data_IF_684560432329
#
_entry.id   IF_684560432329
#
_cell.length_a   1.000
_cell.length_b   1.000
_cell.length_c   1.000
_cell.angle_alpha   90.00
_cell.angle_beta   90.00
_cell.angle_gamma   90.00
#
_symmetry.space_group_name_H-M   'P 1'
#
loop_
_entity.id
_entity.type
_entity.pdbx_description
1 polymer ?
#
# COMPACT_ATOMS: atom_id res chain seq x y z
N UNK A 1 7.94 13.99 -2.17
CA UNK A 1 8.41 15.48 -2.25
C UNK A 1 9.47 16.12 -0.59
N UNK A 2 9.23 16.27 0.27
CA UNK A 2 9.66 16.81 1.36
C UNK A 2 11.27 15.76 2.13
N UNK A 3 11.17 14.87 1.90
CA UNK A 3 12.06 13.20 2.58
C UNK A 3 12.93 13.95 1.39
N UNK A 4 12.89 13.88 0.48
CA UNK A 4 13.55 13.88 -0.95
C UNK A 4 14.56 15.08 -1.77
N UNK A 5 14.16 15.75 -0.77
CA UNK A 5 14.72 17.20 -0.86
C UNK A 5 14.15 18.13 -2.16
N UNK A 6 13.28 17.78 -2.90
CA UNK A 6 12.93 18.32 -4.06
C UNK A 6 12.00 19.61 -3.54
N UNK A 7 11.61 20.03 -2.30
CA UNK A 7 10.83 21.01 -1.81
C UNK A 7 11.66 21.35 -0.22
N UNK A 8 11.71 22.50 0.09
CA UNK A 8 11.77 23.24 1.25
C UNK A 8 10.86 22.96 2.59
N UNK A 9 11.04 22.59 3.68
CA UNK A 9 9.68 22.51 4.28
C UNK A 9 9.55 24.00 4.76
N UNK A 10 7.60 24.34 4.40
CA UNK A 10 7.05 25.49 4.82
C UNK A 10 7.33 26.22 6.03
N UNK A 11 7.73 25.28 6.85
CA UNK A 11 7.68 25.51 8.71
C UNK A 11 8.21 24.55 9.69
N UNK A 12 8.65 24.36 10.39
CA UNK A 12 9.14 22.98 11.30
C UNK A 12 10.89 22.53 10.81
N UNK A 13 10.96 20.88 11.65
CA UNK A 13 12.09 20.59 10.90
C UNK A 13 11.40 19.02 10.98
N UNK A 14 12.28 18.37 10.30
CA UNK A 14 12.48 16.95 10.47
C UNK A 14 14.00 15.49 10.46
N UNK A 15 13.78 15.12 11.07
CA UNK A 15 14.84 14.51 11.08
C UNK A 15 14.68 13.04 10.79
N UNK A 16 15.97 12.55 9.90
CA UNK A 16 16.04 11.14 9.37
C UNK A 16 17.47 10.38 9.58
N UNK A 17 17.25 9.63 10.70
CA UNK A 17 18.51 9.16 10.47
C UNK A 17 19.49 9.94 12.33
N UNK A 18 18.45 10.63 12.50
CA UNK A 18 19.22 11.38 13.41
C UNK A 18 19.93 12.71 12.66
N UNK A 19 19.67 12.71 11.60
CA UNK A 19 20.26 14.18 10.86
C UNK A 19 18.84 15.06 10.53
N UNK A 20 18.86 16.71 10.38
CA UNK A 20 17.92 17.03 9.97
C UNK A 20 17.78 17.31 8.41
N UNK A 21 16.69 17.31 8.13
CA UNK A 21 16.79 17.82 6.61
C UNK A 21 16.82 19.50 6.68
N UNK A 22 16.84 20.34 7.14
CA UNK A 22 16.85 21.56 7.15
C UNK A 22 18.56 21.95 6.71
N UNK A 23 19.33 21.32 7.68
CA UNK A 23 20.83 21.56 8.04
C UNK A 23 21.87 20.81 7.16
N UNK A 24 21.54 19.17 7.09
CA UNK A 24 22.59 18.36 6.65
C UNK A 24 21.65 17.09 5.86
N UNK A 25 21.18 17.72 4.81
CA UNK A 25 20.30 16.75 3.83
C UNK A 25 21.14 15.76 2.90
N UNK A 26 22.77 16.52 2.73
CA UNK A 26 23.77 15.74 2.25
C UNK A 26 23.98 14.20 2.59
N UNK A 27 24.28 14.28 3.92
CA UNK A 27 23.96 13.34 4.62
C UNK A 27 23.13 12.36 4.80
N UNK A 28 21.39 12.79 5.26
CA UNK A 28 20.59 12.09 4.77
C UNK A 28 20.13 10.87 3.06
N UNK A 29 21.00 12.32 2.15
CA UNK A 29 21.16 11.39 0.62
C UNK A 29 22.02 10.23 0.62
N UNK A 30 22.85 10.41 1.54
CA UNK A 30 23.30 8.91 1.43
C UNK A 30 23.02 8.13 2.16
N UNK A 31 22.08 8.19 2.90
CA UNK A 31 21.62 7.15 3.62
C UNK A 31 20.31 6.49 3.55
N UNK A 32 20.24 7.31 2.45
CA UNK A 32 18.21 7.32 1.65
C UNK A 32 18.62 6.89 0.44
N UNK A 33 17.76 5.56 0.08
CA UNK A 33 17.14 5.29 -1.36
C UNK A 33 15.37 6.55 -1.68
N UNK A 34 15.62 6.63 -2.71
CA UNK A 34 14.49 7.00 -3.55
C UNK A 34 13.53 6.87 -4.22
N UNK A 35 12.22 5.87 -4.83
CA UNK A 35 11.96 5.87 -5.83
C UNK A 35 10.76 7.03 -6.02
N UNK A 36 10.92 8.31 -6.78
CA UNK A 36 9.74 8.66 -7.57
C UNK A 36 8.77 7.88 -7.94
N UNK A 37 7.24 8.59 -8.51
CA UNK A 37 6.31 8.30 -9.47
C UNK A 37 6.57 8.60 -10.44
N UNK A 38 7.41 9.10 -10.90
CA UNK A 38 7.70 9.56 -12.23
C UNK A 38 9.39 9.55 -12.64
N UNK A 39 10.10 9.41 -13.40
CA UNK A 39 11.51 10.35 -13.63
C UNK A 39 12.04 9.41 -13.07
N UNK A 40 13.68 10.04 -12.44
CA UNK A 40 14.53 9.31 -11.73
C UNK A 40 15.74 8.35 -12.53
N UNK A 41 15.59 8.54 -13.93
CA UNK A 41 15.97 8.29 -15.13
C UNK A 41 16.71 9.20 -16.40
N UNK A 42 18.38 8.78 -16.76
CA UNK A 42 18.48 10.46 -17.81
C UNK A 42 17.65 10.11 -18.77
N UNK A 43 16.76 10.74 -18.81
CA UNK A 43 15.99 10.98 -20.28
C UNK A 43 16.81 12.58 -21.29
N UNK A 44 16.27 11.77 -22.71
CA UNK A 44 16.50 12.42 -24.25
C UNK A 44 17.68 13.40 -24.81
N UNK A 45 18.46 14.18 -23.49
CA UNK A 45 18.99 15.29 -23.92
C UNK A 45 21.02 14.31 -24.12
N UNK A 46 21.18 13.57 -23.05
CA UNK A 46 22.55 13.02 -23.14
C UNK A 46 22.03 11.39 -23.59
N UNK A 47 22.60 10.84 -24.72
CA UNK A 47 22.81 9.60 -25.48
C UNK A 47 22.09 8.58 -25.67
N UNK A 48 20.60 8.49 -24.64
CA UNK A 48 20.12 7.59 -24.22
C UNK A 48 20.67 5.92 -23.76
N UNK A 49 21.26 6.34 -22.61
CA UNK A 49 21.88 5.07 -21.56
C UNK A 49 20.96 4.61 -21.81
N UNK A 50 21.67 3.12 -21.53
CA UNK A 50 20.82 1.62 -21.36
C UNK A 50 21.11 1.56 -20.25
N UNK A 51 19.81 0.33 -19.72
CA UNK A 51 19.77 -0.09 -18.48
C UNK A 51 21.02 -0.35 -17.29
N UNK A 52 21.61 -0.85 -17.89
CA UNK A 52 23.50 -1.37 -17.55
C UNK A 52 24.11 -0.17 -16.87
N UNK A 53 24.13 0.24 -17.78
CA UNK A 53 24.73 1.94 -17.54
C UNK A 53 24.22 3.17 -16.77
N UNK A 54 22.77 2.95 -16.26
CA UNK A 54 22.14 3.25 -15.45
C UNK A 54 22.65 2.90 -14.17
N UNK A 55 22.15 1.40 -13.67
CA UNK A 55 22.56 0.57 -12.67
C UNK A 55 24.39 1.08 -12.28
N UNK A 56 25.28 1.17 -13.12
CA UNK A 56 26.24 1.57 -12.46
C UNK A 56 26.84 3.01 -12.49
N UNK A 57 26.29 4.20 -13.08
CA UNK A 57 26.02 5.39 -12.65
C UNK A 57 25.58 5.85 -11.42
N UNK A 58 24.03 4.89 -10.85
CA UNK A 58 23.80 5.18 -9.46
C UNK A 58 24.91 4.70 -8.72
N UNK A 59 25.34 2.96 -8.97
CA UNK A 59 26.23 2.32 -8.13
C UNK A 59 27.37 3.30 -8.03
N UNK A 60 27.77 3.99 -8.79
CA UNK A 60 28.88 5.12 -8.35
C UNK A 60 28.75 6.50 -7.49
N UNK A 61 27.19 6.73 -8.33
CA UNK A 61 26.67 7.82 -6.80
C UNK A 61 26.46 7.76 -5.62
N UNK A 62 26.27 6.67 -5.06
CA UNK A 62 26.20 5.59 -4.31
C UNK A 62 27.29 5.23 -3.25
N UNK A 63 28.62 5.34 -3.51
CA UNK A 63 29.68 5.21 -3.79
C UNK A 63 29.83 4.23 -3.43
N UNK A 64 29.31 2.78 -4.42
CA UNK A 64 30.25 1.81 -4.34
C UNK A 64 31.48 1.62 -5.09
N UNK A 65 32.61 0.63 -4.21
CA UNK A 65 33.88 0.85 -5.24
C UNK A 65 33.30 0.26 -6.51
N UNK A 66 34.60 1.17 -7.38
CA UNK A 66 34.80 0.75 -8.53
C UNK A 66 35.10 -1.08 -8.83
N UNK A 67 35.82 -1.68 -8.31
CA UNK A 67 36.44 -2.98 -8.27
C UNK A 67 35.09 -3.94 -8.17
N UNK A 68 34.24 -3.62 -7.07
CA UNK A 68 33.05 -4.28 -6.30
C UNK A 68 31.66 -3.72 -7.80
N UNK A 69 31.79 -2.82 -8.51
CA UNK A 69 30.92 -2.55 -9.21
C UNK A 69 30.16 -3.15 -9.75
N UNK A 70 30.98 -3.97 -11.00
CA UNK A 70 30.36 -4.63 -11.72
C UNK A 70 29.27 -5.77 -11.01
N UNK A 71 29.86 -6.62 -10.14
CA UNK A 71 29.38 -7.95 -9.38
C UNK A 71 27.99 -7.05 -8.18
N UNK A 72 28.09 -6.06 -8.10
CA UNK A 72 26.77 -5.18 -7.76
C UNK A 72 25.98 -4.91 -8.70
N UNK A 73 26.41 -4.50 -10.10
CA UNK A 73 25.23 -3.83 -10.88
C UNK A 73 24.27 -5.87 -11.48
N UNK A 74 25.54 -6.75 -11.41
CA UNK A 74 25.19 -8.01 -11.66
C UNK A 74 24.36 -8.77 -11.32
N UNK A 75 24.39 -8.31 -9.40
CA UNK A 75 23.37 -8.78 -8.41
C UNK A 75 21.79 -7.90 -8.64
N UNK A 76 21.73 -7.04 -8.89
CA UNK A 76 21.12 -6.14 -8.71
C UNK A 76 19.65 -6.69 -10.45
N UNK A 77 20.81 -6.92 -11.40
CA UNK A 77 19.85 -7.19 -12.83
C UNK A 77 19.32 -8.37 -12.15
N UNK A 78 20.55 -9.62 -11.38
CA UNK A 78 19.51 -10.47 -10.96
C UNK A 78 18.43 -10.87 -10.51
N UNK A 79 18.86 -9.63 -9.19
CA UNK A 79 17.73 -9.20 -8.16
C UNK A 79 16.20 -9.26 -8.79
N UNK A 80 16.49 -7.99 -9.62
CA UNK A 80 14.74 -7.51 -10.53
C UNK A 80 14.69 -7.67 -11.73
N UNK A 81 15.21 -8.99 -12.20
CA UNK A 81 14.93 -9.99 -13.09
C UNK A 81 15.12 -9.33 -14.41
N UNK A 82 15.86 -8.37 -14.37
CA UNK A 82 16.54 -7.44 -15.61
C UNK A 82 17.45 -7.61 -16.88
N UNK A 83 17.48 -8.97 -16.79
CA UNK A 83 18.79 -9.67 -17.60
C UNK A 83 18.51 -9.66 -19.02
N UNK A 84 17.33 -9.73 -19.48
CA UNK A 84 16.79 -9.24 -21.10
C UNK A 84 16.75 -8.36 -21.47
N UNK A 85 16.87 -6.76 -20.68
CA UNK A 85 16.90 -6.05 -20.60
C UNK A 85 18.66 -5.44 -20.58
N UNK A 86 18.97 -5.86 -20.33
CA UNK A 86 20.58 -5.04 -19.72
C UNK A 86 21.34 -3.86 -20.62
N UNK A 87 20.83 -4.11 -22.34
CA UNK A 87 21.75 -3.37 -23.07
C UNK A 87 20.31 -3.08 -23.90
N UNK A 88 19.12 -2.59 -23.66
CA UNK A 88 18.48 -1.77 -24.02
C UNK A 88 18.25 -0.46 -23.17
N UNK A 89 18.46 0.53 -24.15
CA UNK A 89 18.35 2.05 -23.85
C UNK A 89 17.16 2.09 -23.15
N UNK A 90 16.91 3.17 -21.95
CA UNK A 90 15.68 3.06 -21.27
C UNK A 90 14.55 3.73 -21.47
N UNK A 91 14.96 4.31 -23.27
CA UNK A 91 13.66 5.17 -23.98
C UNK A 91 12.66 3.52 -24.25
N UNK A 92 13.62 2.66 -24.69
CA UNK A 92 13.04 1.08 -25.43
C UNK A 92 12.20 0.61 -24.25
N UNK A 93 12.30 0.72 -23.10
CA UNK A 93 11.59 -0.08 -22.14
C UNK A 93 10.14 0.01 -21.97
N UNK A 94 9.56 -1.35 -21.34
CA UNK A 94 7.97 -1.45 -20.99
C UNK A 94 7.97 0.01 -19.80
N UNK A 95 7.14 0.16 -19.42
CA UNK A 95 6.59 1.16 -17.93
C UNK A 95 7.09 0.09 -17.33
N UNK A 96 6.74 -1.12 -17.07
CA UNK A 96 6.89 -2.07 -15.95
C UNK A 96 8.38 -2.36 -15.97
N UNK A 97 9.32 -2.73 -16.85
CA UNK A 97 10.96 -2.73 -16.62
C UNK A 97 11.49 -1.36 -16.36
N UNK A 98 10.80 -0.53 -16.62
CA UNK A 98 11.20 1.08 -16.03
C UNK A 98 10.94 1.28 -14.70
N UNK A 99 9.95 0.54 -14.51
CA UNK A 99 9.44 0.63 -13.16
C UNK A 99 10.46 -0.27 -12.20
N UNK A 100 10.81 -1.79 -12.36
CA UNK A 100 11.80 -2.28 -12.02
C UNK A 100 13.33 -1.60 -11.69
N UNK A 101 13.58 -1.07 -13.03
CA UNK A 101 14.83 -0.24 -12.58
C UNK A 101 15.00 0.57 -11.91
N UNK A 102 13.70 1.74 -11.98
CA UNK A 102 13.98 2.64 -10.94
C UNK A 102 13.72 2.16 -9.46
N UNK A 103 12.95 1.02 -8.54
CA UNK A 103 12.93 0.47 -7.83
C UNK A 103 14.53 -0.04 -7.44
N UNK A 104 14.60 -0.72 -8.56
CA UNK A 104 16.20 -1.83 -8.63
C UNK A 104 17.51 -0.52 -7.69
N UNK A 105 17.26 0.34 -8.54
CA UNK A 105 18.46 1.70 -8.02
C UNK A 105 18.09 2.10 -6.55
N UNK A 106 16.58 2.58 -6.08
CA UNK A 106 16.62 3.36 -5.16
C UNK A 106 16.64 2.17 -4.02
N UNK A 107 16.54 0.84 -4.10
CA UNK A 107 16.40 -0.35 -2.78
C UNK A 107 18.58 -0.73 -2.71
N UNK A 108 18.91 -0.66 -3.97
CA UNK A 108 20.04 -1.58 -4.42
C UNK A 108 21.25 -1.17 -3.41
N UNK A 109 21.21 -0.24 -3.09
CA UNK A 109 22.36 0.75 -2.37
C UNK A 109 22.33 0.60 -0.82
N UNK A 110 21.66 -0.75 -0.23
CA UNK A 110 21.67 -0.61 1.22
C UNK A 110 21.36 0.38 1.76
N UNK A 111 20.32 0.98 2.14
CA UNK A 111 20.11 2.47 2.34
C UNK A 111 19.36 1.93 3.71
N UNK A 112 19.51 3.04 4.80
CA UNK A 112 19.05 2.74 5.74
C UNK A 112 17.63 3.44 6.13
N UNK A 113 17.04 4.32 5.03
CA UNK A 113 15.57 4.37 4.77
C UNK A 113 15.37 4.09 3.37
N UNK A 114 14.11 4.31 2.91
CA UNK A 114 13.76 3.52 1.15
C UNK A 114 12.59 4.81 1.29
N UNK A 115 12.53 5.98 0.93
CA UNK A 115 11.16 6.28 0.13
C UNK A 115 10.76 5.68 -0.69
N UNK A 116 9.36 5.14 -0.93
CA UNK A 116 8.87 5.02 -2.03
C UNK A 116 7.72 5.57 -2.49
N UNK A 117 7.60 6.26 -3.84
CA UNK A 117 6.55 7.35 -4.04
C UNK A 117 5.59 6.24 -5.33
N UNK A 118 4.73 5.52 -4.96
CA UNK A 118 3.40 5.09 -5.67
C UNK A 118 4.21 4.22 -6.44
N UNK A 119 5.60 3.38 -6.20
CA UNK A 119 5.93 2.94 -6.54
C UNK A 119 5.15 1.48 -7.40
N UNK A 120 4.27 1.06 -7.29
CA UNK A 120 3.10 0.23 -8.00
C UNK A 120 1.96 0.79 -9.37
N UNK A 121 2.20 2.34 -9.60
CA UNK A 121 1.37 2.68 -10.00
C UNK A 121 1.25 2.62 -11.59
N UNK A 122 0.57 2.21 -12.48
CA UNK A 122 1.27 1.96 -13.71
C UNK A 122 1.71 0.78 -14.57
N UNK A 123 1.83 -0.17 -13.49
CA UNK A 123 2.06 -1.23 -13.61
C UNK A 123 1.44 -2.30 -13.79
N UNK A 124 1.35 -3.84 -14.27
CA UNK A 124 0.62 -5.01 -14.54
C UNK A 124 0.69 -6.04 -13.05
N UNK A 125 -0.53 -6.93 -13.16
CA UNK A 125 -0.18 -7.40 -11.69
C UNK A 125 1.24 -8.32 -11.20
N UNK A 126 1.59 -8.86 -12.31
CA UNK A 126 2.72 -9.68 -12.26
C UNK A 126 4.21 -8.59 -11.80
N UNK A 127 4.16 -7.38 -12.15
CA UNK A 127 5.63 -6.30 -11.55
C UNK A 127 4.96 -5.91 -10.30
N UNK A 128 3.80 -5.50 -10.41
CA UNK A 128 3.01 -5.21 -8.89
C UNK A 128 3.90 -6.23 -7.69
N UNK A 129 3.04 -7.40 -8.17
CA UNK A 129 3.61 -8.21 -7.17
C UNK A 129 5.48 -8.17 -6.95
N UNK A 130 5.94 -8.93 -7.88
CA UNK A 130 7.27 -8.81 -7.96
C UNK A 130 8.13 -7.44 -6.98
N UNK A 131 7.39 -6.36 -7.23
CA UNK A 131 8.37 -5.14 -6.79
C UNK A 131 7.75 -5.35 -5.16
N UNK A 132 6.03 -6.06 -4.56
CA UNK A 132 6.05 -5.68 -3.44
C UNK A 132 6.71 -7.03 -2.86
N UNK A 133 7.17 -8.02 -3.02
CA UNK A 133 8.31 -9.06 -2.56
C UNK A 133 9.81 -8.37 -2.28
N UNK A 134 9.98 -7.44 -3.25
CA UNK A 134 11.58 -6.70 -3.35
C UNK A 134 11.60 -5.84 -1.88
N UNK A 135 10.10 -5.17 -1.92
CA UNK A 135 10.37 -4.30 -0.52
C UNK A 135 10.10 -4.67 0.35
N UNK A 136 9.45 -5.76 0.61
CA UNK A 136 9.18 -6.46 1.66
C UNK A 136 10.86 -7.17 2.61
N UNK A 137 11.12 -7.57 1.22
CA UNK A 137 12.50 -8.68 1.23
C UNK A 137 13.74 -7.37 1.86
N UNK A 138 13.87 -6.50 1.20
CA UNK A 138 14.32 -5.18 2.10
C UNK A 138 13.96 -4.71 3.35
N UNK A 139 12.54 -4.42 3.39
CA UNK A 139 11.94 -4.03 4.71
C UNK A 139 12.59 -5.30 5.87
N UNK A 140 12.64 -6.54 6.01
CA UNK A 140 13.31 -7.58 6.64
C UNK A 140 14.54 -7.71 6.80
N UNK A 141 15.17 -7.32 6.19
CA UNK A 141 16.79 -6.90 6.29
C UNK A 141 16.80 -5.64 7.12
N UNK A 142 16.11 -4.95 7.41
CA UNK A 142 16.56 -3.82 8.62
C UNK A 142 16.25 -2.68 8.01
N UNK A 143 16.08 -2.35 6.20
CA UNK A 143 15.74 -0.97 6.01
C UNK A 143 14.20 -0.18 6.44
N UNK A 144 14.50 0.86 6.82
CA UNK A 144 12.91 1.33 7.03
C UNK A 144 12.28 1.92 5.93
N UNK A 145 11.20 1.52 5.51
CA UNK A 145 10.50 1.81 4.29
C UNK A 145 9.76 2.73 4.52
N UNK A 146 9.37 3.91 3.66
CA UNK A 146 8.38 5.15 3.83
C UNK A 146 7.69 4.98 2.49
N UNK A 147 6.25 4.45 2.57
CA UNK A 147 5.43 4.43 1.35
C UNK A 147 4.30 5.53 1.32
N UNK A 148 4.01 6.06 -0.16
CA UNK A 148 3.22 6.73 -0.42
C UNK A 148 2.89 5.74 -1.38
N UNK A 149 0.74 5.52 -1.59
CA UNK A 149 0.06 4.88 -2.61
C UNK A 149 -1.04 5.44 -1.71
N UNK A 150 -2.27 5.62 -3.38
CA UNK A 150 -3.36 5.38 -3.15
C UNK A 150 -4.30 4.52 -3.15
N UNK A 151 -3.42 2.73 -3.59
CA UNK A 151 -3.52 1.44 -3.27
C UNK A 151 -3.92 0.97 -2.29
N UNK A 152 -5.26 1.04 -1.11
CA UNK A 152 -5.39 0.41 -0.45
C UNK A 152 -4.63 -0.97 0.19
N UNK A 153 -4.77 -1.83 -1.27
CA UNK A 153 -4.51 -2.80 -1.51
C UNK A 153 -2.84 -3.30 -0.55
N UNK A 154 -2.04 -2.01 -1.59
CA UNK A 154 -0.60 -2.21 -1.24
C UNK A 154 -0.20 -1.92 0.17
N UNK A 155 -0.86 -0.90 0.58
CA UNK A 155 -0.95 -0.25 2.04
C UNK A 155 -0.79 -1.86 2.77
N UNK A 156 -1.85 -2.54 2.85
CA UNK A 156 -2.03 -3.41 3.74
C UNK A 156 -1.30 -4.42 3.65
N UNK A 157 -0.74 -4.75 2.36
CA UNK A 157 0.44 -5.79 2.00
C UNK A 157 1.79 -5.62 2.60
N UNK A 158 1.94 -4.29 2.38
CA UNK A 158 3.40 -3.83 2.90
C UNK A 158 3.44 -3.12 4.29
N UNK A 159 2.88 -3.05 4.60
CA UNK A 159 3.04 -1.85 5.88
C UNK A 159 2.63 -2.61 7.08
N UNK A 160 3.32 -1.72 7.89
CA UNK A 160 3.21 -2.26 9.44
C UNK A 160 2.15 -1.49 10.21
N UNK A 161 2.51 -0.12 9.99
CA UNK A 161 1.58 1.26 10.24
C UNK A 161 1.21 2.06 9.08
N UNK A 162 -0.18 2.58 9.21
CA UNK A 162 -0.40 3.13 8.31
C UNK A 162 -1.04 4.17 8.28
N UNK A 163 -0.43 5.59 8.02
CA UNK A 163 -1.03 6.64 8.23
C UNK A 163 -1.87 7.60 7.34
N UNK A 164 -2.95 7.80 7.51
CA UNK A 164 -4.08 8.56 6.12
C UNK A 164 -3.97 9.85 6.87
N UNK A 165 -3.33 10.46 5.31
CA UNK A 165 -3.39 11.99 5.04
C UNK A 165 -5.03 12.40 4.49
N UNK A 166 -5.58 13.81 5.00
CA UNK A 166 -6.35 14.41 4.53
C UNK A 166 -6.85 15.79 4.43
N UNK A 167 -7.03 16.20 3.86
CA UNK A 167 -6.73 18.03 4.38
C UNK A 167 -5.45 18.49 4.37
N UNK A 168 -4.49 18.23 3.74
CA UNK A 168 -2.78 18.12 4.09
C UNK A 168 -2.77 17.87 5.66
N UNK A 169 -3.11 17.09 6.28
CA UNK A 169 -2.69 16.77 7.91
C UNK A 169 -3.03 14.94 7.83
N UNK A 170 -1.81 14.97 8.90
CA UNK A 170 -2.50 13.32 9.03
C UNK A 170 -3.30 13.35 10.06
N UNK A 171 -4.08 12.82 9.77
CA UNK A 171 -5.71 12.26 10.29
C UNK A 171 -5.08 10.89 11.57
N UNK A 172 -4.92 10.08 10.98
CA UNK A 172 -4.72 8.89 11.46
C UNK A 172 -3.61 8.27 11.31
N UNK A 173 -2.76 7.54 12.47
CA UNK A 173 -2.00 6.75 12.33
C UNK A 173 -2.16 5.61 13.14
N UNK A 174 -1.92 4.17 12.79
CA UNK A 174 -2.09 3.13 13.70
C UNK A 174 -1.62 1.75 12.53
N UNK A 175 -1.90 -0.01 13.23
CA UNK A 175 -1.60 -0.44 12.35
C UNK A 175 -2.82 -0.88 11.83
N UNK A 176 -2.88 -1.79 10.58
CA UNK A 176 -4.17 -2.05 9.43
C UNK A 176 -5.35 -2.11 10.19
N UNK A 177 -5.34 -3.16 11.51
CA UNK A 177 -6.52 -3.54 12.02
C UNK A 177 -6.32 -2.82 13.04
N UNK A 178 -5.46 -2.14 13.82
CA UNK A 178 -6.07 -0.71 14.46
C UNK A 178 -6.91 0.10 13.59
N UNK A 179 -6.41 0.21 12.31
CA UNK A 179 -7.51 1.43 12.08
C UNK A 179 -8.76 0.76 11.13
N UNK A 180 -8.57 -0.30 10.99
CA UNK A 180 -10.06 -1.07 10.90
C UNK A 180 -10.94 -1.65 11.59
N UNK A 181 -10.30 -1.36 13.09
CA UNK A 181 -11.00 -1.85 14.12
C UNK A 181 -11.58 -0.09 15.07
N UNK A 182 -10.83 0.48 14.71
CA UNK A 182 -11.61 2.12 15.80
C UNK A 182 -11.99 3.03 14.60
N UNK A 183 -12.15 2.99 13.31
CA UNK A 183 -12.31 3.36 12.55
C UNK A 183 -13.29 2.88 11.13
N UNK A 184 -13.29 1.69 11.29
CA UNK A 184 -13.76 0.45 10.48
C UNK A 184 -15.24 0.87 11.04
N UNK A 185 -16.35 1.04 10.00
CA UNK A 185 -17.64 0.73 10.30
C UNK A 185 -18.48 -0.45 11.08
N UNK A 186 -17.43 -1.33 11.07
CA UNK A 186 -17.77 -2.99 12.00
C UNK A 186 -17.49 -3.81 10.55
N UNK A 187 -18.19 -4.72 10.28
CA UNK A 187 -18.48 -5.92 10.05
C UNK A 187 -19.34 -5.65 7.98
N UNK A 188 -19.00 -6.95 6.79
CA UNK A 188 -19.52 -7.14 5.97
C UNK A 188 -20.19 -8.27 5.63
N UNK A 189 -20.85 -8.21 5.79
CA UNK A 189 -21.91 -10.43 5.14
C UNK A 189 -22.46 -10.52 4.54
N UNK A 190 -21.99 -11.25 3.41
CA UNK A 190 -22.41 -11.26 1.80
C UNK A 190 -22.86 -12.84 2.29
N UNK A 191 -24.33 -13.02 1.36
CA UNK A 191 -24.95 -13.99 1.55
C UNK A 191 -25.27 -14.14 0.21
N UNK A 192 -25.10 -15.71 -0.61
CA UNK A 192 -25.57 -16.05 -1.70
C UNK A 192 -26.68 -17.54 -1.54
N UNK A 193 -27.79 -17.43 -2.36
CA UNK A 193 -28.51 -18.43 -2.84
C UNK A 193 -29.67 -18.44 -3.84
N UNK A 194 -30.50 -19.07 -3.86
CA UNK A 194 -31.42 -18.80 -4.72
C UNK A 194 -32.40 -17.82 -4.64
N UNK A 195 -33.04 -16.68 -5.35
CA UNK A 195 -33.90 -15.54 -4.88
C UNK A 195 -34.45 -15.93 -3.53
N UNK A 196 -35.75 -17.04 -3.72
CA UNK A 196 -36.15 -16.83 -2.92
C UNK A 196 -36.27 -17.04 -1.27
N UNK A 197 -35.07 -17.59 -1.40
CA UNK A 197 -34.28 -17.49 0.22
C UNK A 197 -33.74 -16.28 0.99
N UNK A 198 -33.63 -15.04 -0.15
CA UNK A 198 -33.14 -13.96 0.40
C UNK A 198 -34.25 -13.47 1.49
N UNK A 199 -35.49 -13.66 1.29
CA UNK A 199 -36.39 -13.22 3.02
C UNK A 199 -36.04 -13.67 3.99
N UNK A 200 -35.51 -15.08 4.33
CA UNK A 200 -34.89 -15.55 5.22
C UNK A 200 -33.69 -15.51 5.72
N UNK A 201 -32.96 -15.04 4.75
CA UNK A 201 -31.28 -14.37 4.71
C UNK A 201 -31.34 -13.26 5.60
N UNK A 202 -32.00 -12.66 4.84
CA UNK A 202 -32.35 -10.65 5.80
C UNK A 202 -32.68 -11.07 7.21
N UNK A 203 -33.46 -11.66 7.60
CA UNK A 203 -34.56 -12.10 8.98
C UNK A 203 -33.20 -12.75 9.72
N UNK A 204 -32.26 -13.98 9.24
CA UNK A 204 -31.46 -14.26 10.07
C UNK A 204 -30.04 -12.96 10.18
N UNK A 205 -29.81 -12.42 9.13
CA UNK A 205 -28.83 -11.40 9.34
C UNK A 205 -29.10 -9.84 10.60
N UNK A 206 -30.69 -9.62 10.54
CA UNK A 206 -31.07 -9.09 11.64
C UNK A 206 -30.99 -9.56 12.86
N UNK A 207 -31.62 -10.80 12.60
CA UNK A 207 -31.72 -11.31 14.40
C UNK A 207 -30.01 -11.45 14.94
N UNK A 208 -28.79 -12.05 13.83
CA UNK A 208 -27.70 -11.88 14.39
C UNK A 208 -27.09 -10.17 15.08
N UNK A 209 -27.10 -9.43 14.01
CA UNK A 209 -26.81 -8.03 13.69
C UNK A 209 -27.93 -7.46 14.07
N UNK A 210 -28.51 -6.95 14.70
CA UNK A 210 -29.20 -6.14 15.37
C UNK A 210 -29.34 -4.27 14.52
N UNK A 211 -27.65 -4.20 14.49
CA UNK A 211 -26.99 -2.91 13.52
C UNK A 211 -27.04 -3.08 12.42
N UNK A 212 -27.49 -4.23 11.91
CA UNK A 212 -27.22 -4.42 10.19
C UNK A 212 -28.51 -3.42 9.29
N UNK A 213 -28.05 -3.49 8.13
CA UNK A 213 -28.05 -2.60 7.13
C UNK A 213 -28.52 -3.35 6.24
N UNK A 214 -29.32 -3.37 4.86
CA UNK A 214 -29.09 -3.94 3.56
C UNK A 214 -28.32 -3.05 2.53
N UNK A 215 -27.27 -3.35 2.37
CA UNK A 215 -26.60 -2.31 0.95
C UNK A 215 -27.04 -2.53 -0.35
N UNK A 216 -27.23 -3.75 -0.08
CA UNK A 216 -27.51 -4.17 -1.40
C UNK A 216 -27.99 -6.39 -1.49
N UNK A 217 -28.68 -6.16 -2.93
CA UNK A 217 -29.34 -6.99 -3.14
C UNK A 217 -29.96 -7.50 -4.78
N UNK A 218 -29.56 -8.46 -5.06
CA UNK A 218 -29.31 -9.12 -6.67
C UNK A 218 -29.54 -9.98 -7.08
N UNK A 219 -30.23 -10.69 -7.51
CA UNK A 219 -30.31 -12.22 -7.91
C UNK A 219 -29.74 -13.31 -7.17
N UNK A 220 -30.41 -12.79 -5.75
CA UNK A 220 -30.54 -13.64 -4.61
C UNK A 220 -28.44 -13.67 -3.95
N UNK A 221 -27.97 -12.56 -4.34
CA UNK A 221 -26.58 -12.28 -3.29
C UNK A 221 -27.19 -11.05 -2.78
N UNK A 222 -26.93 -11.12 -1.22
CA UNK A 222 -27.57 -9.90 -0.68
C UNK A 222 -26.00 -9.70 0.50
N UNK A 223 -26.00 -8.17 0.29
CA UNK A 223 -24.78 -7.37 1.12
C UNK A 223 -25.40 -6.67 2.35
N UNK A 224 -24.92 -7.32 3.76
CA UNK A 224 -25.26 -6.41 4.64
C UNK A 224 -23.72 -5.85 5.03
N UNK A 225 -23.98 -4.49 5.92
CA UNK A 225 -22.98 -3.85 6.82
C UNK A 225 -23.33 -3.48 7.95
N UNK A 226 -22.77 -3.91 9.25
CA UNK A 226 -23.15 -4.36 10.22
C UNK A 226 -21.90 -3.15 11.17
N UNK A 227 -22.80 -2.38 11.88
CA UNK A 227 -22.21 -1.46 12.72
C UNK A 227 -21.68 -1.98 13.81
N UNK A 228 -20.19 -2.02 14.18
CA UNK A 228 -19.49 -2.35 15.58
C UNK A 228 -20.50 -1.47 16.47
N UNK A 229 -21.12 -1.95 17.39
CA UNK A 229 -21.78 -1.31 18.04
C UNK A 229 -20.71 -0.61 19.26
N UNK A 230 -21.29 0.78 19.59
CA UNK A 230 -21.13 1.28 20.78
C UNK A 230 -20.20 1.01 22.44
N UNK A 231 -20.63 -0.32 22.06
CA UNK A 231 -21.18 -1.28 23.56
C UNK A 231 -19.75 -2.15 23.19
N UNK A 232 -18.58 -2.03 23.78
CA UNK A 232 -17.33 -2.73 23.23
C UNK A 232 -17.42 -4.56 23.54
N UNK A 233 -18.41 -4.89 23.65
CA UNK A 233 -18.31 -6.69 23.09
C UNK A 233 -17.53 -6.70 21.89
N UNK A 234 -16.36 -7.48 21.83
CA UNK A 234 -15.85 -8.25 20.64
C UNK A 234 -16.72 -9.19 20.13
N UNK A 235 -17.91 -8.93 19.02
CA UNK A 235 -18.53 -9.84 19.12
C UNK A 235 -17.87 -11.18 18.18
N UNK A 236 -18.37 -12.05 18.98
CA UNK A 236 -17.19 -13.00 18.76
C UNK A 236 -17.50 -13.71 17.23
N UNK A 237 -16.31 -13.37 16.78
CA UNK A 237 -16.72 -14.08 14.94
C UNK A 237 -17.08 -15.51 15.26
N UNK A 238 -16.33 -16.51 16.01
CA UNK A 238 -16.44 -17.93 16.05
C UNK A 238 -18.08 -18.36 16.44
N UNK A 239 -18.85 -17.46 16.89
CA UNK A 239 -20.45 -17.32 17.31
C UNK A 239 -20.97 -17.35 15.86
N UNK A 240 -20.54 -15.83 15.62
CA UNK A 240 -21.22 -15.35 14.39
C UNK A 240 -20.87 -16.70 13.42
N UNK A 241 -20.06 -16.82 13.00
CA UNK A 241 -19.72 -18.28 12.17
C UNK A 241 -20.59 -19.48 11.97
N UNK A 242 -20.15 -19.84 13.34
CA UNK A 242 -21.50 -20.82 13.82
C UNK A 242 -22.64 -20.60 13.49
N UNK A 243 -23.27 -19.51 13.99
CA UNK A 243 -24.89 -19.13 13.60
C UNK A 243 -25.37 -18.92 12.00
N UNK A 244 -24.33 -18.59 11.27
CA UNK A 244 -24.76 -18.13 9.95
C UNK A 244 -24.45 -19.91 9.11
N UNK A 245 -23.09 -20.55 9.72
CA UNK A 245 -23.18 -22.06 8.91
C UNK A 245 -24.55 -22.48 9.18
N UNK A 246 -25.10 -22.86 10.55
CA UNK A 246 -26.36 -23.49 11.16
C UNK A 246 -27.66 -23.43 10.16
N UNK A 247 -27.85 -21.64 10.35
CA UNK A 247 -28.64 -21.18 9.29
C UNK A 247 -28.74 -21.15 7.29
N UNK A 248 -27.48 -21.52 7.54
CA UNK A 248 -27.12 -21.41 6.10
C UNK A 248 -27.41 -23.12 5.15
N UNK A 249 -27.48 -23.53 6.38
CA UNK A 249 -27.99 -25.16 6.11
C UNK A 249 -29.54 -25.12 5.71
N UNK A 250 -29.99 -24.53 6.62
CA UNK A 250 -31.46 -24.88 6.75
C UNK A 250 -32.41 -23.67 5.37
N UNK A 251 -31.38 -22.23 5.27
CA UNK A 251 -31.61 -21.99 3.99
C UNK A 251 -30.98 -22.31 2.55
N UNK A 252 -30.50 -23.01 2.74
CA UNK A 252 -29.80 -24.07 1.38
C UNK A 252 -29.34 -23.02 0.85
N UNK A 253 -28.15 -22.03 1.82
CA UNK A 253 -27.42 -20.93 0.76
C UNK A 253 -25.96 -21.60 0.38
N UNK A 254 -25.69 -21.02 -0.91
CA UNK A 254 -24.97 -21.49 -2.08
C UNK A 254 -23.59 -21.15 -1.03
N UNK A 255 -23.58 -19.94 -0.88
CA UNK A 255 -22.33 -19.56 0.01
C UNK A 255 -22.65 -18.24 0.81
N UNK A 256 -21.86 -18.17 1.57
CA UNK A 256 -21.57 -16.83 2.42
C UNK A 256 -20.30 -16.20 3.33
N UNK A 257 -20.09 -15.28 3.14
CA UNK A 257 -18.56 -14.33 3.70
C UNK A 257 -19.08 -13.53 4.70
N UNK A 258 -17.91 -13.41 5.62
CA UNK A 258 -17.88 -12.21 6.71
C UNK A 258 -16.58 -11.69 6.39
N UNK A 259 -17.13 -10.29 6.12
CA UNK A 259 -15.68 -9.43 6.29
C UNK A 259 -15.55 -8.37 7.00
N UNK A 260 -14.47 -8.16 7.65
CA UNK A 260 -13.89 -6.37 7.87
C UNK A 260 -14.44 -5.55 7.52
N UNK A 261 -14.40 -4.09 7.35
CA UNK A 261 -14.05 -3.18 6.86
C UNK A 261 -12.85 -2.79 6.24
N UNK A 262 -12.85 -2.44 4.48
CA UNK A 262 -11.74 -2.38 4.58
C UNK A 262 -11.03 -1.23 4.47
N UNK A 263 -9.74 -1.13 4.32
CA UNK A 263 -9.35 0.13 4.42
C UNK A 263 -9.62 1.34 3.48
N UNK A 264 -10.19 1.11 2.45
CA UNK A 264 -10.56 2.15 1.63
C UNK A 264 -12.24 2.49 2.08
N UNK A 265 -12.63 1.94 3.02
CA UNK A 265 -13.97 2.39 3.68
C UNK A 265 -13.58 3.42 5.18
N UNK A 266 -12.39 2.54 5.52
CA UNK A 266 -12.23 3.67 6.89
C UNK A 266 -11.63 5.16 5.94
N UNK A 267 -10.51 4.59 5.05
CA UNK A 267 -10.27 5.90 4.52
C UNK A 267 -11.44 6.96 3.65
N UNK A 268 -12.58 6.32 3.33
CA UNK A 268 -13.73 7.17 2.94
C UNK A 268 -14.48 8.02 3.88
N UNK A 269 -14.70 7.36 5.38
CA UNK A 269 -15.19 7.25 6.70
C UNK A 269 -14.80 8.36 7.08
N UNK A 270 -13.08 8.29 6.85
CA UNK A 270 -12.53 10.05 7.63
C UNK A 270 -12.49 11.07 6.65
N UNK A 271 -12.08 10.80 5.83
CA UNK A 271 -12.42 12.01 4.97
C UNK A 271 -13.70 12.67 4.34
N UNK A 272 -14.63 12.21 4.94
CA UNK A 272 -16.21 12.68 4.96
C UNK A 272 -16.34 13.43 6.25
N UNK A 273 -15.52 12.66 7.24
CA UNK A 273 -15.65 13.69 8.58
C UNK A 273 -14.54 14.90 8.38
N UNK A 274 -13.72 15.15 7.60
CA UNK A 274 -13.14 16.37 7.91
C UNK A 274 -14.11 17.29 6.62
N UNK A 275 -14.30 16.90 5.50
CA UNK A 275 -15.49 18.04 4.62
C UNK A 275 -16.40 18.41 5.73
N UNK A 276 -17.09 17.38 6.92
CA UNK A 276 -17.74 17.77 7.63
C UNK A 276 -17.57 19.04 8.50
N UNK A 277 -16.04 18.72 9.14
CA UNK A 277 -15.50 19.31 9.77
C UNK A 277 -15.09 21.35 9.29
N UNK A 278 -14.74 20.98 8.29
CA UNK A 278 -14.10 22.02 7.41
C UNK A 278 -15.57 23.20 6.92
N UNK A 279 -17.03 22.39 6.74
CA UNK A 279 -17.77 23.63 6.54
C UNK A 279 -18.40 24.05 7.77
N UNK A 280 -18.04 23.47 8.90
CA UNK A 280 -18.34 23.76 10.46
C UNK A 280 -17.37 24.90 10.93
N UNK A 281 -16.07 25.73 10.18
CA UNK A 281 -15.25 26.69 10.49
C UNK A 281 -15.25 27.69 9.57
#
# INVERSE_FOLDING_TARGET
AFPAGDLRPGGGDAWVCGYSVRTQLLDIFRLCGYCPQFGGLFHSDTGGLTLYQHLEAYGRLKGVPEPELRAHCDRVVAEFGLQDHVRKAVRKLSGGTRRKLIAAIALSSDPRVCFLDEPTTGVDVGTRQFLWERIRAKGKRGCTLILTTHYMEEADALSQRIGIMAGGRLQVIGSPQHLKSRHGGGYRVELKGAPETAGGAAALVARLFPSSHLVESHCGHQTFEVEAGAEGGAVKLGAVFRALEAAAAELRLESYALSQTTLEQVFLNIAARQEEQGVAA
#
